data_IF_870957391153
#
_entry.id   IF_870957391153
#
_cell.length_a   1.000
_cell.length_b   1.000
_cell.length_c   1.000
_cell.angle_alpha   90.00
_cell.angle_beta   90.00
_cell.angle_gamma   90.00
#
_symmetry.space_group_name_H-M   'P 1'
#
loop_
_entity.id
_entity.type
_entity.pdbx_description
1 polymer ?
#
# COMPACT_ATOMS: atom_id res chain seq x y z
N UNK A 1 60.00 7.27 54.82
CA UNK A 1 60.05 6.18 53.61
C UNK A 1 58.93 5.19 53.35
N UNK A 2 58.17 5.74 52.47
CA UNK A 2 58.09 5.04 51.08
C UNK A 2 56.46 4.29 51.30
N UNK A 3 55.84 5.32 50.08
CA UNK A 3 56.03 4.54 48.92
C UNK A 3 54.23 4.23 48.27
N UNK A 4 54.13 5.22 47.65
CA UNK A 4 53.00 4.16 46.59
C UNK A 4 51.69 4.01 46.46
N UNK A 5 51.02 4.56 46.32
CA UNK A 5 50.72 4.81 44.44
C UNK A 5 49.48 4.12 43.66
N UNK A 6 48.78 4.53 43.12
CA UNK A 6 47.97 3.43 42.11
C UNK A 6 46.57 3.83 42.23
N UNK A 7 46.13 4.82 41.40
CA UNK A 7 45.43 4.84 40.38
C UNK A 7 44.92 4.08 39.95
N UNK A 8 43.49 3.86 39.94
CA UNK A 8 42.39 3.53 39.75
C UNK A 8 41.26 4.03 38.86
N UNK A 9 41.81 4.12 37.76
CA UNK A 9 41.17 4.64 36.48
C UNK A 9 40.57 3.42 35.74
N UNK A 10 39.12 3.31 36.11
CA UNK A 10 38.27 2.51 35.51
C UNK A 10 36.92 2.07 35.39
N UNK A 11 36.17 3.17 34.84
CA UNK A 11 34.84 3.10 35.51
C UNK A 11 34.22 4.19 34.59
N UNK A 12 34.28 3.98 33.10
CA UNK A 12 33.51 5.00 31.97
C UNK A 12 33.09 3.67 30.84
N UNK A 13 33.62 2.84 30.78
CA UNK A 13 33.09 2.06 29.61
C UNK A 13 31.92 1.38 29.71
N UNK A 14 30.98 0.93 30.48
CA UNK A 14 29.71 0.07 31.12
C UNK A 14 29.11 0.82 30.73
N UNK A 15 28.75 1.93 30.71
CA UNK A 15 27.24 3.36 30.56
C UNK A 15 26.66 3.07 29.46
N UNK A 16 27.99 3.03 28.56
CA UNK A 16 27.51 3.69 27.27
C UNK A 16 26.95 1.94 25.94
N UNK A 17 28.09 1.09 26.62
CA UNK A 17 27.51 -0.10 26.15
C UNK A 17 26.46 -0.51 26.58
N UNK A 18 26.12 -0.63 27.86
CA UNK A 18 24.34 -1.09 28.18
C UNK A 18 23.38 0.15 27.58
N UNK A 19 23.77 1.70 27.41
CA UNK A 19 22.55 1.83 26.80
C UNK A 19 22.25 1.66 25.42
N UNK A 20 23.75 1.26 24.54
CA UNK A 20 23.59 0.74 22.83
C UNK A 20 22.83 -0.57 22.79
N UNK A 21 23.04 -1.44 23.70
CA UNK A 21 22.40 -2.32 24.13
C UNK A 21 21.05 -2.15 24.41
N UNK A 22 20.41 -2.00 25.31
CA UNK A 22 19.05 -1.30 25.36
C UNK A 22 18.52 -0.88 24.64
N UNK A 23 19.03 0.04 23.53
CA UNK A 23 18.31 0.64 22.43
C UNK A 23 18.01 -0.61 21.49
N UNK A 24 19.25 -1.13 21.31
CA UNK A 24 19.33 -2.16 20.47
C UNK A 24 18.30 -3.02 20.53
N UNK A 25 17.95 -3.62 21.56
CA UNK A 25 16.71 -4.63 22.32
C UNK A 25 15.46 -4.09 21.88
N UNK A 26 15.79 -2.43 21.91
CA UNK A 26 13.76 -2.16 22.01
C UNK A 26 13.91 -1.69 20.56
N UNK A 27 14.76 -1.75 19.33
CA UNK A 27 14.48 -1.79 17.89
C UNK A 27 14.43 -3.16 17.59
N UNK A 28 14.52 -3.75 17.90
CA UNK A 28 14.98 -5.16 17.51
C UNK A 28 13.48 -5.86 18.33
N UNK A 29 12.82 -5.65 19.46
CA UNK A 29 11.43 -5.89 19.64
C UNK A 29 10.24 -4.99 18.82
N UNK A 30 11.01 -3.75 18.61
CA UNK A 30 9.51 -2.96 17.60
C UNK A 30 9.63 -3.92 16.00
N UNK A 31 11.04 -3.82 15.63
CA UNK A 31 11.13 -4.97 14.26
C UNK A 31 10.17 -6.37 14.34
N UNK A 32 10.36 -6.72 15.46
CA UNK A 32 9.77 -8.35 15.87
C UNK A 32 8.22 -7.66 15.83
N UNK A 33 7.62 -6.74 16.29
CA UNK A 33 6.09 -6.65 17.32
C UNK A 33 5.78 -6.15 15.50
N UNK A 34 6.40 -5.84 14.62
CA UNK A 34 6.11 -5.16 13.36
C UNK A 34 5.84 -6.65 12.06
N UNK A 35 6.86 -6.84 12.50
CA UNK A 35 6.57 -8.59 11.74
C UNK A 35 5.72 -9.32 12.19
N UNK A 36 4.72 -9.34 13.36
CA UNK A 36 4.07 -10.01 13.63
C UNK A 36 2.84 -9.50 13.20
N UNK A 37 2.44 -7.88 13.29
CA UNK A 37 1.27 -7.30 12.41
C UNK A 37 1.18 -7.57 10.98
N UNK A 38 2.76 -7.64 10.84
CA UNK A 38 2.51 -7.99 9.14
C UNK A 38 1.83 -9.38 8.93
N UNK A 39 2.90 -10.33 9.61
CA UNK A 39 2.10 -11.52 9.17
C UNK A 39 0.57 -11.89 9.78
N UNK A 40 -0.25 -10.98 10.33
CA UNK A 40 -1.40 -11.42 11.09
C UNK A 40 -2.23 -10.22 9.46
N UNK A 41 -2.08 -9.59 8.91
CA UNK A 41 -2.14 -8.64 8.21
C UNK A 41 -2.78 -10.08 6.68
N UNK A 42 -1.31 -9.96 6.47
CA UNK A 42 -1.10 -10.79 5.26
C UNK A 42 -2.32 -12.56 5.58
N UNK A 43 -1.99 -13.06 6.78
CA UNK A 43 -3.20 -14.16 7.29
C UNK A 43 -4.50 -13.96 6.87
N UNK A 44 -5.05 -12.21 7.09
CA UNK A 44 -6.20 -11.77 7.34
C UNK A 44 -6.55 -11.71 5.48
N UNK A 45 -5.65 -10.97 4.71
CA UNK A 45 -5.96 -10.97 3.53
C UNK A 45 -6.45 -12.30 2.50
N UNK A 46 -5.48 -13.07 3.14
CA UNK A 46 -5.06 -14.87 2.74
C UNK A 46 -6.94 -15.57 2.69
N UNK A 47 -8.09 -14.92 3.88
CA UNK A 47 -9.02 -15.66 4.65
C UNK A 47 -9.90 -14.40 3.94
N UNK A 48 -9.71 -13.29 3.26
CA UNK A 48 -10.60 -12.77 2.52
C UNK A 48 -10.42 -12.40 1.18
N UNK A 49 -9.28 -13.41 0.78
CA UNK A 49 -9.63 -14.18 -0.63
C UNK A 49 -9.84 -14.88 -1.10
N UNK A 50 -10.17 -15.84 0.22
CA UNK A 50 -10.91 -17.21 0.27
C UNK A 50 -12.30 -16.95 0.22
N UNK A 51 -12.68 -15.98 0.53
CA UNK A 51 -14.33 -15.43 1.30
C UNK A 51 -14.74 -14.73 -0.43
N UNK A 52 -13.76 -14.09 -0.89
CA UNK A 52 -14.18 -13.68 -2.13
C UNK A 52 -14.15 -14.92 -3.17
N UNK A 53 -13.44 -15.83 -3.30
CA UNK A 53 -13.23 -16.61 -4.36
C UNK A 53 -14.63 -17.77 -4.45
N UNK A 54 -15.13 -17.31 -2.88
CA UNK A 54 -16.20 -18.51 -2.90
C UNK A 54 -17.61 -17.64 -3.22
N UNK A 55 -17.53 -16.05 -3.20
CA UNK A 55 -19.03 -15.68 -3.77
C UNK A 55 -18.78 -15.87 -5.20
N UNK A 56 -18.06 -16.05 -5.82
CA UNK A 56 -18.27 -16.22 -7.29
C UNK A 56 -18.51 -15.13 -8.47
N UNK A 57 -18.57 -13.72 -7.54
CA UNK A 57 -18.05 -12.31 -8.39
C UNK A 57 -16.75 -12.12 -8.85
N UNK A 58 -16.62 -11.44 -9.71
CA UNK A 58 -15.89 -10.88 -10.62
C UNK A 58 -15.44 -9.71 -9.57
N UNK A 59 -13.90 -9.47 -9.80
CA UNK A 59 -13.05 -8.48 -8.80
C UNK A 59 -12.52 -7.65 -9.53
N UNK A 60 -13.02 -6.37 -9.80
CA UNK A 60 -11.95 -5.34 -9.96
C UNK A 60 -11.59 -3.97 -9.11
N UNK A 61 -9.68 -4.49 -9.25
CA UNK A 61 -9.37 -3.27 -8.89
C UNK A 61 -8.97 -2.26 -9.69
N UNK A 62 -8.97 -0.88 -8.55
CA UNK A 62 -8.85 0.86 -8.72
C UNK A 62 -7.68 0.61 -8.67
N UNK A 63 -6.29 1.02 -9.40
CA UNK A 63 -4.92 1.19 -9.31
C UNK A 63 -4.45 2.55 -10.03
N UNK A 64 -3.56 3.38 -9.90
CA UNK A 64 -2.90 4.81 -10.05
C UNK A 64 -2.59 5.45 -8.94
N UNK A 65 -2.00 6.08 -9.85
CA UNK A 65 -1.51 7.22 -8.55
C UNK A 65 -2.06 7.93 -7.48
N UNK A 66 -1.67 8.53 -6.36
CA UNK A 66 -2.35 9.20 -5.18
C UNK A 66 -2.85 10.30 -5.92
N UNK A 67 -4.16 10.66 -5.30
CA UNK A 67 -4.54 11.77 -5.44
C UNK A 67 -5.40 11.94 -6.70
N UNK A 68 -5.38 10.95 -7.59
CA UNK A 68 -5.99 10.98 -8.99
C UNK A 68 -7.83 10.57 -9.25
N UNK A 69 -8.11 9.97 -7.55
CA UNK A 69 -9.53 10.13 -7.07
C UNK A 69 -9.74 8.45 -7.46
N UNK A 70 -9.02 7.46 -6.71
CA UNK A 70 -9.80 6.43 -7.02
C UNK A 70 -11.00 6.01 -6.05
N UNK A 71 -10.59 6.69 -4.54
CA UNK A 71 -11.56 6.59 -3.61
C UNK A 71 -12.91 7.46 -3.59
N UNK A 72 -12.95 8.49 -4.50
CA UNK A 72 -13.81 9.22 -5.10
C UNK A 72 -14.63 8.61 -5.77
N UNK A 73 -13.89 7.97 -6.93
CA UNK A 73 -14.79 7.34 -8.33
C UNK A 73 -15.17 6.05 -7.56
N UNK A 74 -14.26 5.29 -6.35
CA UNK A 74 -15.78 4.53 -5.65
C UNK A 74 -16.81 4.99 -5.02
N UNK A 75 -16.98 5.94 -4.44
CA UNK A 75 -18.14 6.78 -3.90
C UNK A 75 -18.46 6.98 -4.26
N UNK A 76 -18.68 7.12 -5.67
CA UNK A 76 -19.23 7.81 -6.91
C UNK A 76 -20.22 6.10 -7.14
N UNK A 77 -19.69 5.36 -7.66
CA UNK A 77 -20.11 4.11 -8.25
C UNK A 77 -20.81 3.49 -6.86
N UNK A 78 -20.30 3.34 -5.48
CA UNK A 78 -20.71 2.56 -4.56
C UNK A 78 -21.69 3.08 -3.88
N UNK A 79 -21.79 4.65 -3.38
CA UNK A 79 -22.83 5.53 -2.31
C UNK A 79 -21.20 5.74 -1.70
N UNK A 80 -21.27 6.70 -0.46
CA UNK A 80 -20.97 7.53 0.41
C UNK A 80 -20.26 6.28 1.44
N UNK A 81 -19.28 5.97 1.62
CA UNK A 81 -18.87 5.51 2.79
C UNK A 81 -16.73 5.56 3.00
N UNK A 82 -16.39 5.93 2.16
CA UNK A 82 -14.94 6.16 2.31
C UNK A 82 -14.64 7.49 2.42
N UNK A 83 -13.60 7.73 3.53
CA UNK A 83 -13.54 8.93 3.75
C UNK A 83 -12.78 9.51 2.44
N UNK A 84 -13.07 10.27 1.88
CA UNK A 84 -12.33 11.34 0.96
C UNK A 84 -11.13 12.29 1.43
N UNK A 85 -9.75 11.83 1.40
CA UNK A 85 -8.75 12.78 1.76
C UNK A 85 -8.20 13.22 0.82
N UNK A 86 -7.99 14.60 0.40
CA UNK A 86 -6.59 15.04 -0.32
C UNK A 86 -5.49 15.28 0.62
N UNK A 87 -4.89 13.70 0.96
CA UNK A 87 -4.29 13.29 1.39
C UNK A 87 -3.10 12.16 0.03
N UNK A 88 -1.62 11.99 0.52
CA UNK A 88 -1.29 11.02 -0.08
C UNK A 88 -1.33 9.82 1.06
N UNK A 89 -1.55 8.94 0.32
CA UNK A 89 -1.70 7.27 0.77
C UNK A 89 -3.29 7.36 1.73
N UNK A 90 -4.25 7.90 1.22
CA UNK A 90 -5.61 8.35 1.64
C UNK A 90 -6.39 6.56 2.18
N UNK A 91 -5.96 6.20 1.17
CA UNK A 91 -5.99 4.24 1.55
C UNK A 91 -4.73 3.53 1.53
N UNK A 92 -4.72 3.23 2.90
CA UNK A 92 -3.57 2.43 3.51
C UNK A 92 -4.30 0.63 3.64
N UNK A 93 -5.21 0.32 3.51
CA UNK A 93 -6.25 -0.72 3.51
C UNK A 93 -6.99 -1.35 2.08
N UNK A 94 -6.45 -2.42 1.64
CA UNK A 94 -7.58 -2.02 0.49
C UNK A 94 -8.69 -2.21 1.39
N UNK A 95 -10.09 -1.47 0.60
CA UNK A 95 -11.65 -0.90 0.93
C UNK A 95 -12.12 -2.23 -0.36
N UNK A 96 -13.26 -2.59 0.24
CA UNK A 96 -13.87 -3.50 -1.26
C UNK A 96 -15.57 -3.65 -1.12
N UNK A 97 -15.69 -3.09 -2.26
CA UNK A 97 -16.90 -3.04 -2.04
C UNK A 97 -17.82 -3.69 -3.13
N UNK A 98 -19.33 -3.90 -2.94
CA UNK A 98 -20.05 -4.38 -4.16
C UNK A 98 -21.12 -3.69 -4.87
N UNK A 99 -20.07 -3.62 -6.26
CA UNK A 99 -21.29 -2.66 -7.39
C UNK A 99 -21.84 -3.89 -8.25
N UNK A 100 -23.31 -3.19 -8.23
CA UNK A 100 -24.06 -3.61 -9.54
C UNK A 100 -24.07 -2.73 -10.84
N UNK A 101 -23.53 -3.66 -11.81
CA UNK A 101 -23.48 -3.10 -13.11
C UNK A 101 -25.21 -2.93 -13.41
N UNK A 102 -25.30 -1.88 -14.81
CA UNK A 102 -26.67 -1.77 -14.87
C UNK A 102 -27.29 -3.22 -15.88
N UNK A 103 -26.06 -4.11 -15.99
CA UNK A 103 -26.20 -5.24 -16.57
C UNK A 103 -26.97 -6.75 -15.63
N UNK A 104 -26.92 -5.78 -14.41
CA UNK A 104 -27.56 -6.68 -13.08
C UNK A 104 -26.74 -7.33 -12.45
N UNK A 105 -25.78 -7.85 -13.24
CA UNK A 105 -23.60 -8.51 -12.98
C UNK A 105 -23.55 -7.87 -11.34
N UNK A 106 -23.06 -8.27 -10.20
CA UNK A 106 -22.71 -8.05 -9.59
C UNK A 106 -20.90 -7.83 -9.34
N UNK A 107 -19.96 -7.59 -9.11
CA UNK A 107 -18.83 -7.59 -9.00
C UNK A 107 -18.64 -6.76 -7.72
N UNK A 108 -16.96 -7.67 -7.71
CA UNK A 108 -16.54 -6.57 -6.15
C UNK A 108 -15.10 -5.80 -6.67
N UNK A 109 -15.61 -4.27 -6.18
CA UNK A 109 -14.62 -3.30 -6.52
C UNK A 109 -13.45 -2.99 -5.64
N UNK A 110 -12.58 -3.39 -5.54
CA UNK A 110 -11.45 -2.96 -4.89
C UNK A 110 -10.79 -1.91 -4.61
N UNK A 111 -10.37 -0.81 -4.16
CA UNK A 111 -10.02 0.11 -3.94
C UNK A 111 -8.38 0.08 -3.12
N UNK A 112 -7.22 0.32 -3.64
CA UNK A 112 -5.99 0.10 -3.58
C UNK A 112 -5.43 1.13 -3.02
N UNK A 113 -3.59 1.47 -2.29
CA UNK A 113 -3.00 2.08 -2.23
C UNK A 113 -2.62 2.95 -3.33
N UNK A 114 -2.65 4.30 -3.25
CA UNK A 114 -2.37 5.04 -5.07
C UNK A 114 -0.49 4.77 -4.94
N UNK A 115 0.17 4.89 -5.98
CA UNK A 115 1.25 5.23 -6.54
C UNK A 115 1.91 6.36 -6.45
N UNK A 116 3.28 6.59 -5.95
CA UNK A 116 3.87 8.00 -5.58
C UNK A 116 5.31 7.93 -6.75
N UNK A 117 5.39 9.20 -7.50
CA UNK A 117 6.92 9.28 -8.28
C UNK A 117 7.45 9.19 -7.30
N UNK A 118 8.79 8.17 -7.86
CA UNK A 118 10.07 7.77 -6.87
C UNK A 118 9.91 7.54 -5.57
N UNK A 119 9.33 6.37 -5.77
CA UNK A 119 9.09 5.05 -3.89
C UNK A 119 11.06 4.83 -3.78
N UNK A 120 10.66 5.05 -2.68
CA UNK A 120 12.54 4.45 -2.00
C UNK A 120 12.19 2.80 -2.19
N UNK A 121 13.28 2.23 -2.78
CA UNK A 121 13.51 0.74 -2.87
C UNK A 121 12.80 -0.10 -1.71
N UNK A 122 13.07 0.42 -0.39
CA UNK A 122 12.85 -0.01 0.77
C UNK A 122 10.73 -0.21 1.10
N UNK A 123 10.23 0.91 0.33
CA UNK A 123 9.13 0.99 0.29
C UNK A 123 8.30 0.34 -0.73
N UNK A 124 9.06 -0.09 -1.77
CA UNK A 124 8.39 -0.91 -3.01
C UNK A 124 7.95 -1.75 -2.58
N UNK A 125 9.01 -2.96 -1.47
CA UNK A 125 8.61 -3.98 -1.05
C UNK A 125 6.93 -4.09 -0.03
N UNK A 126 6.78 -2.82 0.87
CA UNK A 126 5.94 -2.67 1.56
C UNK A 126 4.70 -2.75 0.52
N UNK A 127 4.64 -1.59 -0.36
CA UNK A 127 3.94 -1.66 -1.31
C UNK A 127 3.42 -2.71 -2.27
N UNK A 128 4.58 -3.57 -2.66
CA UNK A 128 3.63 -4.61 -3.16
C UNK A 128 3.19 -5.82 -2.38
N UNK A 129 2.99 -5.93 -1.35
CA UNK A 129 1.97 -6.57 -0.42
C UNK A 129 0.61 -6.48 -0.44
N UNK A 130 0.51 -4.86 -0.91
CA UNK A 130 -0.65 -4.09 -0.92
C UNK A 130 -1.59 -4.09 -2.56
N UNK A 131 -0.62 -4.23 -3.61
CA UNK A 131 -0.53 -4.32 -4.24
C UNK A 131 -0.76 -5.24 -5.21
N UNK A 132 -0.33 -6.78 -4.58
CA UNK A 132 -0.55 -7.96 -5.18
C UNK A 132 -2.38 -8.37 -4.92
N UNK A 133 -3.09 -7.17 -4.21
CA UNK A 133 -4.65 -7.67 -4.72
C UNK A 133 -4.71 -7.67 -5.69
N UNK A 134 -4.05 -6.18 -6.82
CA UNK A 134 -4.42 -6.39 -7.77
C UNK A 134 -4.52 -7.71 -8.48
N UNK A 135 -3.13 -9.10 -8.56
CA UNK A 135 -2.91 -9.34 -9.16
C UNK A 135 -4.13 -10.99 -9.16
N UNK A 136 -4.65 -10.76 -8.27
CA UNK A 136 -6.18 -11.53 -7.84
C UNK A 136 -7.47 -10.68 -8.30
N UNK A 137 -7.10 -9.42 -9.46
CA UNK A 137 -7.94 -8.87 -9.85
C UNK A 137 -9.01 -9.99 -11.37
N UNK A 138 -10.25 -9.97 -11.68
CA UNK A 138 -10.20 -10.28 -13.42
C UNK A 138 -10.21 -8.86 -13.95
N UNK A 139 -10.38 -8.30 -13.51
CA UNK A 139 -9.93 -6.56 -14.48
C UNK A 139 -9.27 -5.60 -13.36
N UNK A 140 -8.25 -4.91 -13.97
CA UNK A 140 -7.82 -3.71 -13.57
C UNK A 140 -8.46 -2.98 -14.27
N UNK A 141 -8.96 -1.58 -13.30
CA UNK A 141 -9.05 -0.43 -13.97
C UNK A 141 -8.35 0.58 -13.72
N UNK A 142 -7.37 1.30 -14.26
CA UNK A 142 -6.32 2.37 -14.11
C UNK A 142 -6.60 3.60 -13.92
N UNK A 143 -6.66 4.28 -13.17
CA UNK A 143 -7.14 5.53 -12.93
C UNK A 143 -6.35 6.94 -12.94
N UNK A 144 -6.26 7.57 -14.06
CA UNK A 144 -5.45 8.94 -14.14
C UNK A 144 -6.38 10.48 -13.52
N UNK A 145 -5.33 11.28 -13.96
CA UNK A 145 -6.27 12.90 -13.53
C UNK A 145 -6.21 13.02 -14.92
N UNK A 146 -7.11 13.64 -15.77
CA UNK A 146 -7.43 14.09 -16.81
C UNK A 146 -6.48 15.47 -17.05
N UNK A 147 -6.83 15.89 -15.80
CA UNK A 147 -5.80 17.16 -16.10
C UNK A 147 -4.47 17.65 -15.50
N UNK A 148 -3.65 16.16 -15.54
CA UNK A 148 -2.76 16.11 -14.99
C UNK A 148 -1.62 15.93 -16.37
N UNK A 149 -0.30 16.81 -16.74
CA UNK A 149 0.43 16.62 -17.79
C UNK A 149 1.12 15.47 -17.75
N UNK A 150 1.25 15.18 -16.54
CA UNK A 150 2.47 13.40 -16.62
C UNK A 150 0.95 12.10 -16.10
N UNK A 151 0.48 12.55 -16.85
CA UNK A 151 -0.42 11.40 -16.94
C UNK A 151 -0.10 10.34 -17.69
N UNK A 152 0.34 10.19 -18.64
CA UNK A 152 1.32 9.34 -19.42
C UNK A 152 2.41 8.65 -18.65
N UNK A 153 3.14 9.28 -18.15
CA UNK A 153 4.19 8.39 -17.40
C UNK A 153 3.51 7.88 -16.07
N UNK A 154 2.61 8.65 -15.67
CA UNK A 154 2.24 7.94 -14.40
C UNK A 154 1.56 6.75 -14.56
N UNK A 155 1.10 6.71 -15.69
CA UNK A 155 0.04 5.44 -16.51
C UNK A 155 1.15 4.45 -17.11
N UNK A 156 2.24 5.13 -17.28
CA UNK A 156 3.26 4.35 -17.61
C UNK A 156 4.19 3.52 -16.94
N UNK A 157 4.35 4.00 -15.57
CA UNK A 157 5.27 3.76 -14.37
C UNK A 157 4.26 2.89 -13.97
N UNK A 158 2.59 2.76 -13.71
CA UNK A 158 1.78 1.94 -13.16
C UNK A 158 1.79 0.65 -14.04
N UNK A 159 2.06 0.42 -15.45
CA UNK A 159 1.73 -0.89 -15.80
C UNK A 159 3.26 -1.19 -16.06
N UNK A 160 4.25 -1.04 -15.48
CA UNK A 160 5.41 -1.27 -15.31
C UNK A 160 5.63 -1.73 -13.92
N UNK A 161 4.73 -1.17 -12.79
CA UNK A 161 4.87 -2.03 -11.53
C UNK A 161 3.50 -3.18 -11.67
N UNK A 162 2.71 -2.97 -12.08
CA UNK A 162 2.06 -4.30 -12.33
C UNK A 162 2.42 -5.34 -13.31
N UNK A 163 3.11 -5.44 -14.21
CA UNK A 163 3.67 -6.21 -14.91
C UNK A 163 4.56 -7.03 -13.85
N UNK A 164 5.53 -6.32 -13.27
CA UNK A 164 6.46 -6.47 -11.95
C UNK A 164 5.57 -7.42 -10.85
N UNK A 165 4.53 -7.86 -10.77
CA UNK A 165 3.59 -8.18 -9.94
C UNK A 165 2.66 -9.29 -10.65
N UNK A 166 3.40 -10.10 -11.33
CA UNK A 166 2.36 -11.20 -12.01
C UNK A 166 1.43 -10.85 -12.67
N UNK A 167 0.83 -9.38 -13.56
CA UNK A 167 -0.24 -8.79 -13.38
C UNK A 167 -0.29 -8.78 -15.55
N UNK A 168 0.66 -9.35 -15.66
CA UNK A 168 0.41 -9.00 -17.31
C UNK A 168 -1.00 -9.57 -18.00
N UNK A 169 -1.42 -10.44 -17.85
CA UNK A 169 -2.39 -11.51 -18.18
C UNK A 169 -3.84 -10.53 -18.07
N UNK A 170 -3.88 -10.18 -16.79
CA UNK A 170 -4.88 -8.91 -16.32
C UNK A 170 -5.83 -8.47 -17.59
N UNK A 171 -6.79 -7.94 -17.92
CA UNK A 171 -7.13 -7.03 -18.81
C UNK A 171 -7.34 -5.88 -17.99
N UNK A 172 -7.16 -4.68 -18.93
CA UNK A 172 -7.07 -3.63 -18.43
C UNK A 172 -7.49 -2.55 -18.74
N UNK A 173 -8.88 -1.24 -18.19
CA UNK A 173 -9.21 -0.08 -18.30
C UNK A 173 -8.75 0.71 -17.91
N UNK A 174 -8.68 1.95 -18.87
CA UNK A 174 -8.13 3.24 -18.32
C UNK A 174 -9.70 4.34 -18.16
N UNK A 175 -9.86 4.53 -16.85
CA UNK A 175 -10.02 5.77 -16.47
C UNK A 175 -9.56 6.96 -16.11
N UNK A 176 -9.65 8.08 -16.99
CA UNK A 176 -9.39 9.60 -17.37
C UNK A 176 -10.37 10.75 -15.95
N UNK A 177 -9.84 10.08 -14.98
CA UNK A 177 -10.80 11.10 -13.90
C UNK A 177 -10.76 12.56 -14.01
N UNK A 178 -11.81 13.80 -13.29
CA UNK A 178 -11.77 15.05 -13.36
C UNK A 178 -11.18 15.76 -14.17
N UNK A 179 -12.10 15.38 -15.42
CA UNK A 179 -12.60 15.89 -16.58
C UNK A 179 -13.20 17.13 -16.54
N UNK A 180 -13.65 17.58 -15.79
CA UNK A 180 -14.28 18.64 -14.90
C UNK A 180 -13.18 19.91 -14.60
N UNK A 181 -12.05 19.27 -14.41
CA UNK A 181 -11.37 20.40 -14.38
C UNK A 181 -10.40 21.10 -15.82
N UNK A 182 -10.35 22.40 -15.43
CA UNK A 182 -9.76 22.98 -16.53
C UNK A 182 -8.39 22.91 -17.05
N UNK A 183 -7.76 22.02 -18.07
CA UNK A 183 -6.71 21.56 -18.10
C UNK A 183 -5.24 22.79 -18.42
#
# INVERSE_FOLDING_TARGET
QGGGGGGGGGARRGAGETKLELDRRHVHARIDALAEKLAEMEKRRGESRKARAKTGMPVVSLVGYTNVGKSSLMNALCGPSVAEADMLFATLDPTSRKLVLPSGMAVLLVDTVGFVSRLPHNLVEAFKSTLEEAAWSDVIVRVADAGDEQREEQLAVTDEVLDGLDCADIPRLTVYNKCDKPG
#
